data_IF_760710906238
#
_entry.id   IF_760710906238
#
_cell.length_a   1.000
_cell.length_b   1.000
_cell.length_c   1.000
_cell.angle_alpha   90.00
_cell.angle_beta   90.00
_cell.angle_gamma   90.00
#
_symmetry.space_group_name_H-M   'P 1'
#
loop_
_entity.id
_entity.type
_entity.pdbx_description
1 polymer ?
#
# COMPACT_ATOMS: atom_id res chain seq x y z
N UNK A 1 -1.42 -10.81 19.50
CA UNK A 1 -0.17 -9.92 20.35
C UNK A 1 0.33 -9.32 20.01
N UNK A 2 0.47 -8.22 20.63
CA UNK A 2 1.77 -7.03 20.07
C UNK A 2 3.16 -7.43 20.15
N UNK A 3 3.71 -7.20 19.34
CA UNK A 3 4.93 -8.20 18.90
C UNK A 3 6.00 -6.98 19.74
N UNK A 4 7.24 -7.72 19.91
CA UNK A 4 7.94 -6.31 20.34
C UNK A 4 9.18 -5.82 18.88
N UNK A 5 8.98 -4.70 18.79
CA UNK A 5 9.61 -4.12 17.56
C UNK A 5 10.83 -3.39 17.87
N UNK A 6 11.92 -4.39 17.87
CA UNK A 6 13.37 -4.22 18.21
C UNK A 6 14.53 -3.04 17.22
N UNK A 7 15.02 -2.36 17.52
CA UNK A 7 15.66 -1.18 16.49
C UNK A 7 16.76 -2.01 15.70
N UNK A 8 17.67 -2.79 16.34
CA UNK A 8 18.48 -3.75 15.72
C UNK A 8 18.12 -4.67 14.72
N UNK A 9 16.81 -4.87 14.38
CA UNK A 9 15.99 -6.03 13.66
C UNK A 9 16.26 -4.90 11.93
N UNK A 10 16.41 -6.54 11.22
CA UNK A 10 16.52 -5.66 9.82
C UNK A 10 15.18 -6.52 8.91
N UNK A 11 14.62 -5.63 8.68
CA UNK A 11 13.27 -5.36 7.95
C UNK A 11 13.59 -5.72 6.12
N UNK A 12 12.41 -6.10 5.88
CA UNK A 12 12.34 -6.27 4.24
C UNK A 12 10.82 -5.62 4.18
N UNK A 13 10.18 -4.87 3.49
CA UNK A 13 9.13 -4.47 2.93
C UNK A 13 8.49 -4.54 1.84
N UNK A 14 7.47 -5.49 1.36
CA UNK A 14 7.11 -5.55 0.35
C UNK A 14 5.58 -5.03 0.27
N UNK A 15 5.26 -4.54 -1.12
CA UNK A 15 4.13 -3.00 -1.44
C UNK A 15 3.23 -3.59 -2.58
N UNK A 16 2.08 -4.20 -2.45
CA UNK A 16 1.11 -4.85 -3.22
C UNK A 16 0.76 -3.39 -3.57
N UNK A 17 0.73 -3.21 -4.65
CA UNK A 17 0.29 -1.63 -4.77
C UNK A 17 -1.15 -1.87 -5.50
N UNK A 18 -1.47 -2.73 -6.20
CA UNK A 18 -2.47 -2.55 -6.51
C UNK A 18 -3.92 -2.79 -5.75
N UNK A 19 -3.43 -3.72 -4.51
CA UNK A 19 -4.53 -4.28 -3.58
C UNK A 19 -4.61 -3.09 -2.25
N UNK A 20 -3.69 -2.28 -1.99
CA UNK A 20 -3.73 -0.56 -1.54
C UNK A 20 -4.12 0.41 -1.97
N UNK A 21 -3.95 0.73 -3.44
CA UNK A 21 -4.61 1.64 -3.98
C UNK A 21 -6.08 1.49 -4.31
N UNK A 22 -6.54 -0.09 -4.40
CA UNK A 22 -7.93 -0.40 -4.30
C UNK A 22 -8.77 -0.22 -3.56
N UNK A 23 -8.07 -0.81 -2.67
CA UNK A 23 -8.54 -0.45 -0.64
C UNK A 23 -8.96 1.17 -0.69
N UNK A 24 -7.97 2.07 -0.96
CA UNK A 24 -8.01 3.47 -0.18
C UNK A 24 -9.41 3.77 -1.28
N UNK A 25 -9.16 3.60 -2.50
CA UNK A 25 -9.63 4.35 -3.52
C UNK A 25 -11.92 4.04 -3.78
N UNK A 26 -11.39 2.20 -2.84
CA UNK A 26 -13.37 1.82 -2.67
C UNK A 26 -13.53 2.41 -1.19
N UNK A 27 -12.46 1.93 -0.39
CA UNK A 27 -13.33 2.81 0.94
C UNK A 27 -12.84 4.37 1.47
N UNK A 28 -12.07 4.77 0.71
CA UNK A 28 -11.98 6.81 1.24
C UNK A 28 -11.80 7.34 -0.37
N UNK A 29 -11.81 6.91 -1.09
CA UNK A 29 -12.26 7.49 -2.72
C UNK A 29 -10.88 8.47 -2.28
N UNK A 30 -9.26 7.90 -2.21
CA UNK A 30 -8.42 8.66 -1.73
C UNK A 30 -7.22 7.55 -2.38
N UNK A 31 -5.89 8.60 -2.38
CA UNK A 31 -4.41 7.60 -2.65
C UNK A 31 -3.84 7.50 -1.52
N UNK A 32 -2.89 6.34 -1.83
CA UNK A 32 -2.17 6.04 -0.72
C UNK A 32 -1.09 6.81 -0.09
N UNK A 33 -0.84 7.01 0.89
CA UNK A 33 0.33 7.70 0.97
C UNK A 33 1.69 6.34 1.83
N UNK A 34 2.13 6.27 0.68
CA UNK A 34 3.14 5.19 0.34
C UNK A 34 4.59 5.42 1.48
N UNK A 35 4.51 6.77 1.41
CA UNK A 35 5.86 7.32 2.88
C UNK A 35 5.35 6.48 3.96
N UNK A 36 3.73 7.40 4.28
CA UNK A 36 3.83 6.88 5.58
C UNK A 36 3.66 5.10 5.72
N UNK A 37 2.81 4.37 4.81
CA UNK A 37 3.31 3.16 4.86
C UNK A 37 4.25 2.24 5.06
N UNK A 38 5.64 2.89 4.06
CA UNK A 38 7.16 2.48 4.75
C UNK A 38 7.11 2.85 5.93
N UNK A 39 7.20 4.09 6.54
CA UNK A 39 8.03 4.58 7.87
C UNK A 39 7.06 3.78 9.23
N UNK A 40 6.03 3.40 8.78
CA UNK A 40 5.19 2.52 9.92
C UNK A 40 5.50 1.12 9.83
N UNK A 41 6.11 0.69 8.27
CA UNK A 41 6.02 -0.76 8.40
C UNK A 41 7.81 -1.00 8.67
N UNK A 42 8.66 0.24 8.57
CA UNK A 42 9.82 0.00 9.16
C UNK A 42 10.36 0.10 10.66
N UNK A 43 9.11 1.30 11.34
CA UNK A 43 9.23 1.81 12.90
C UNK A 43 10.24 1.85 13.49
N UNK A 44 11.33 2.51 12.83
CA UNK A 44 12.54 2.81 13.36
C UNK A 44 13.13 1.89 13.12
N UNK A 45 13.21 0.94 12.92
CA UNK A 45 14.32 -0.28 12.63
C UNK A 45 14.98 -0.17 11.04
N UNK A 46 15.94 -1.20 11.15
CA UNK A 46 16.84 -1.11 9.80
C UNK A 46 16.16 -1.62 8.60
N UNK A 47 15.89 -0.97 7.63
CA UNK A 47 15.45 -0.96 6.65
C UNK A 47 16.50 -1.37 5.29
N UNK A 48 16.26 -3.09 5.08
CA UNK A 48 17.35 -3.87 4.35
C UNK A 48 17.10 -3.10 2.24
N UNK A 49 15.22 -3.36 2.38
CA UNK A 49 14.99 -3.79 0.87
C UNK A 49 13.13 -3.15 1.39
N UNK A 50 12.81 -2.05 0.30
CA UNK A 50 11.23 -1.90 0.23
C UNK A 50 11.29 -2.17 -1.56
N UNK A 51 10.37 -2.87 -1.54
CA UNK A 51 9.46 -3.09 -3.05
C UNK A 51 8.09 -2.91 -2.98
N UNK A 52 8.09 -1.53 -4.10
CA UNK A 52 6.44 -1.65 -4.62
C UNK A 52 6.51 -2.84 -5.66
N UNK A 53 5.42 -3.47 -6.07
CA UNK A 53 5.09 -4.10 -6.81
C UNK A 53 3.70 -3.75 -7.73
N UNK A 54 3.65 -3.15 -9.44
CA UNK A 54 3.23 -1.91 -10.04
C UNK A 54 2.75 -2.81 -11.45
N UNK A 55 1.34 -2.90 -11.37
CA UNK A 55 0.75 -3.23 -12.96
C UNK A 55 1.03 -2.20 -13.82
N UNK A 56 1.59 -1.77 -14.71
CA UNK A 56 1.29 -0.76 -15.49
C UNK A 56 0.57 -0.40 -16.37
N UNK A 57 -0.12 0.80 -16.36
CA UNK A 57 -1.19 0.55 -17.07
C UNK A 57 -0.91 1.61 -18.71
N UNK A 58 -1.72 1.19 -19.94
CA UNK A 58 -1.62 1.56 -20.95
C UNK A 58 -1.52 3.30 -21.11
N UNK A 59 -1.98 3.66 -19.97
CA UNK A 59 -1.99 5.06 -20.42
C UNK A 59 -0.28 5.77 -20.05
N UNK A 60 0.42 5.14 -19.54
CA UNK A 60 1.63 5.95 -19.33
C UNK A 60 1.84 6.86 -18.37
N UNK A 61 1.11 7.46 -17.33
CA UNK A 61 1.13 8.63 -16.57
C UNK A 61 1.87 8.59 -15.35
N UNK A 62 2.55 7.12 -15.14
CA UNK A 62 2.91 6.71 -13.95
C UNK A 62 4.35 6.92 -13.36
N UNK A 63 4.79 7.44 -14.51
CA UNK A 63 6.42 8.14 -14.50
C UNK A 63 6.30 9.01 -12.72
N UNK A 64 5.66 9.74 -13.16
CA UNK A 64 5.68 10.73 -11.18
C UNK A 64 5.34 9.76 -10.25
N UNK A 65 4.42 8.81 -10.19
CA UNK A 65 4.37 7.72 -9.26
C UNK A 65 5.64 7.02 -8.54
N UNK A 66 6.50 6.19 -9.94
CA UNK A 66 7.38 5.60 -9.98
C UNK A 66 8.44 6.55 -8.98
N UNK A 67 9.06 8.12 -9.75
CA UNK A 67 10.44 8.70 -9.17
C UNK A 67 9.51 9.03 -7.76
N UNK A 68 8.20 9.09 -7.24
CA UNK A 68 7.59 9.40 -5.90
C UNK A 68 8.09 8.20 -5.38
N UNK A 69 7.58 7.38 -5.90
CA UNK A 69 8.23 5.85 -5.02
C UNK A 69 10.10 5.75 -4.73
N UNK A 70 10.39 6.12 -5.91
CA UNK A 70 12.15 5.76 -5.67
C UNK A 70 12.87 6.73 -4.63
N UNK A 71 12.16 8.15 -4.60
CA UNK A 71 12.63 9.49 -3.61
C UNK A 71 12.61 9.18 -2.62
N UNK A 72 11.45 8.25 -1.96
CA UNK A 72 11.42 7.89 -0.44
C UNK A 72 11.84 6.59 -0.43
N UNK A 73 12.79 5.92 -0.94
CA UNK A 73 13.44 4.43 -0.61
C UNK A 73 13.10 3.41 -1.40
N UNK A 74 11.62 3.39 -2.00
CA UNK A 74 11.16 2.57 -2.54
C UNK A 74 11.58 1.98 -3.75
N UNK A 75 12.28 0.74 -3.89
CA UNK A 75 12.22 -0.17 -5.33
C UNK A 75 11.18 -0.04 -6.18
N UNK A 76 10.80 -0.25 -7.51
CA UNK A 76 10.02 -0.63 -7.72
C UNK A 76 10.29 -1.90 -9.20
N UNK A 77 9.12 -2.66 -8.76
CA UNK A 77 9.06 -3.97 -9.66
C UNK A 77 7.61 -3.71 -10.85
N UNK A 78 7.91 -3.47 -12.35
CA UNK A 78 7.19 -3.12 -13.15
C UNK A 78 6.52 -4.46 -13.68
N UNK A 79 5.25 -4.22 -14.06
CA UNK A 79 5.02 -5.23 -14.86
C UNK A 79 3.74 -4.80 -15.62
N UNK A 80 3.68 -4.69 -17.31
CA UNK A 80 2.73 -4.78 -18.20
C UNK A 80 1.33 -5.28 -17.97
N UNK A 81 0.29 -4.71 -17.96
CA UNK A 81 -0.70 -5.44 -17.96
C UNK A 81 -1.27 -6.24 -19.42
N UNK A 82 -1.52 -7.61 -18.75
CA UNK A 82 -1.71 -8.51 -20.16
C UNK A 82 -3.06 -8.84 -20.62
N UNK A 83 -2.80 -8.44 -22.09
CA UNK A 83 -4.47 -8.32 -22.57
C UNK A 83 -4.31 -9.50 -23.06
N UNK A 84 -5.46 -10.24 -22.96
CA UNK A 84 -5.60 -11.61 -23.80
C UNK A 84 -6.82 -11.19 -24.57
N UNK A 85 -6.72 -12.29 -25.72
CA UNK A 85 -7.62 -12.68 -26.80
C UNK A 85 -8.84 -12.61 -26.13
N UNK A 86 -9.96 -11.71 -26.48
CA UNK A 86 -11.26 -11.22 -25.82
C UNK A 86 -11.56 -10.21 -25.07
N UNK A 87 -10.33 -9.29 -25.09
CA UNK A 87 -10.27 -8.10 -23.73
C UNK A 87 -10.24 -8.18 -22.23
N UNK A 88 -9.89 -9.90 -21.81
CA UNK A 88 -9.83 -9.51 -20.71
C UNK A 88 -8.61 -9.48 -20.47
N UNK A 89 -8.45 -8.54 -19.40
CA UNK A 89 -7.02 -8.10 -18.77
C UNK A 89 -6.07 -8.95 -17.55
N UNK A 90 -5.42 -9.56 -17.23
CA UNK A 90 -4.96 -9.72 -16.33
C UNK A 90 -3.39 -9.56 -16.26
N UNK A 91 -2.90 -9.25 -14.83
CA UNK A 91 -1.94 -8.51 -14.17
C UNK A 91 -1.76 -8.83 -12.59
N UNK A 92 -1.12 -9.27 -11.70
CA UNK A 92 -1.14 -9.84 -10.51
C UNK A 92 0.57 -10.19 -10.88
N UNK A 93 0.70 -9.39 -9.36
CA UNK A 93 2.20 -9.81 -8.57
C UNK A 93 2.85 -11.07 -7.30
N UNK A 94 1.53 -11.54 -7.43
CA UNK A 94 1.30 -12.08 -6.33
C UNK A 94 2.64 -13.31 -6.14
N UNK A 95 2.78 -14.39 -7.35
CA UNK A 95 3.58 -15.22 -7.32
C UNK A 95 4.84 -14.52 -7.13
N UNK A 96 5.34 -13.20 -7.97
CA UNK A 96 6.48 -12.10 -8.20
C UNK A 96 6.94 -12.00 -6.50
N UNK A 97 5.70 -11.42 -6.22
CA UNK A 97 6.03 -10.58 -4.40
C UNK A 97 6.33 -12.07 -3.63
N UNK A 98 5.54 -12.93 -3.66
CA UNK A 98 5.67 -14.24 -3.07
C UNK A 98 7.25 -14.58 -3.30
N UNK A 99 7.64 -14.76 -4.36
CA UNK A 99 9.29 -15.21 -4.42
C UNK A 99 9.99 -14.48 -3.79
N UNK A 100 10.25 -13.44 -3.94
CA UNK A 100 10.76 -12.14 -3.57
C UNK A 100 10.85 -12.18 -1.71
N UNK A 101 9.64 -12.87 -1.37
CA UNK A 101 9.40 -12.90 0.16
C UNK A 101 10.31 -13.97 0.35
N UNK A 102 10.37 -14.75 -0.02
CA UNK A 102 10.62 -16.62 0.46
C UNK A 102 12.29 -15.92 0.01
N UNK A 103 12.99 -15.00 -0.50
CA UNK A 103 14.25 -14.98 -0.97
C UNK A 103 15.22 -13.68 0.23
N UNK A 104 14.01 -13.32 0.67
CA UNK A 104 14.65 -11.87 1.61
C UNK A 104 14.20 -12.31 2.97
N UNK A 105 13.74 -13.15 3.46
CA UNK A 105 13.68 -13.56 4.66
C UNK A 105 14.61 -14.36 5.04
N UNK A 106 15.47 -15.14 4.61
CA UNK A 106 16.73 -15.09 5.32
C UNK A 106 17.89 -14.78 5.57
N UNK A 107 17.38 -13.68 4.81
CA UNK A 107 18.26 -12.29 5.38
C UNK A 107 18.22 -11.22 6.28
N UNK A 108 16.89 -11.01 6.05
CA UNK A 108 16.20 -10.21 7.39
C UNK A 108 15.69 -10.77 8.73
N UNK A 109 15.10 -9.79 9.75
CA UNK A 109 14.57 -10.80 11.03
C UNK A 109 13.22 -10.35 10.85
N UNK A 110 12.66 -9.54 10.13
CA UNK A 110 11.26 -9.05 9.92
C UNK A 110 11.20 -9.52 8.08
N UNK A 111 10.24 -9.60 7.73
CA UNK A 111 9.17 -9.38 6.48
C UNK A 111 7.70 -8.37 6.55
N UNK A 112 7.40 -7.59 6.12
CA UNK A 112 6.74 -6.76 6.04
C UNK A 112 6.01 -6.98 4.92
N UNK A 113 4.32 -7.43 5.07
CA UNK A 113 3.32 -7.39 3.41
C UNK A 113 2.50 -6.66 3.59
N UNK A 114 2.76 -5.53 2.82
CA UNK A 114 1.73 -4.33 2.65
C UNK A 114 0.49 -4.89 1.26
N UNK A 115 -0.25 -5.33 1.93
CA UNK A 115 -1.29 -5.98 1.17
C UNK A 115 -2.43 -6.42 2.37
N UNK A 116 -4.14 -6.58 1.57
CA UNK A 116 -4.92 -7.41 2.58
C UNK A 116 -5.47 -9.04 1.99
N UNK A 117 -4.40 -9.20 0.84
CA UNK A 117 -5.56 -10.35 0.04
C UNK A 117 -4.63 -11.88 0.91
N UNK A 118 -6.40 -12.56 1.24
CA UNK A 118 -6.22 -13.25 1.60
C UNK A 118 -5.10 -14.43 0.89
N UNK A 119 -5.20 -14.05 -0.27
CA UNK A 119 -4.18 -15.36 -1.10
C UNK A 119 -2.69 -15.22 -0.73
N UNK A 120 -2.13 -14.31 -0.02
CA UNK A 120 -0.61 -14.74 0.72
C UNK A 120 -1.53 -14.91 2.15
N UNK A 121 -2.10 -16.04 2.71
CA UNK A 121 -2.35 -16.32 3.90
C UNK A 121 -1.08 -17.46 3.96
N UNK A 122 -1.22 -18.66 3.10
CA UNK A 122 0.25 -19.35 2.85
C UNK A 122 1.84 -19.21 2.68
N UNK A 123 1.73 -17.70 2.47
CA UNK A 123 3.18 -17.22 1.96
C UNK A 123 3.22 -16.99 3.59
N UNK A 124 2.19 -16.51 4.38
CA UNK A 124 2.87 -15.83 5.81
C UNK A 124 2.81 -16.94 6.87
N UNK A 125 2.28 -18.29 6.07
CA UNK A 125 2.37 -19.65 7.43
C UNK A 125 3.65 -20.18 7.13
N UNK A 126 4.12 -20.00 5.77
CA UNK A 126 5.49 -20.32 5.67
C UNK A 126 6.71 -20.02 6.20
N UNK A 127 6.86 -18.50 5.80
CA UNK A 127 7.42 -17.57 6.30
C UNK A 127 8.16 -17.67 7.89
N UNK A 128 6.41 -17.94 8.60
CA UNK A 128 7.10 -17.48 9.93
C UNK A 128 7.83 -18.44 10.38
N UNK A 129 7.91 -20.19 9.43
CA UNK A 129 8.63 -20.88 10.40
C UNK A 129 10.33 -19.88 10.40
N UNK A 130 10.84 -18.81 9.82
CA UNK A 130 12.03 -18.43 9.57
C UNK A 130 12.19 -16.80 10.28
N UNK A 131 11.61 -16.65 9.63
CA UNK A 131 11.18 -14.64 10.42
C UNK A 131 10.04 -14.35 10.80
N UNK A 132 10.20 -13.65 11.35
CA UNK A 132 9.45 -12.59 11.66
C UNK A 132 8.22 -12.05 10.67
N UNK A 133 6.67 -12.02 10.27
CA UNK A 133 5.82 -11.62 9.14
C UNK A 133 4.79 -10.54 9.86
N UNK A 134 4.92 -9.78 9.55
CA UNK A 134 3.90 -8.65 9.91
C UNK A 134 3.30 -7.85 8.49
N UNK A 135 1.33 -8.26 8.88
CA UNK A 135 1.24 -7.36 7.71
C UNK A 135 0.92 -5.75 8.35
N UNK A 136 0.52 -4.80 7.09
CA UNK A 136 -0.08 -3.31 7.40
C UNK A 136 -0.99 -3.70 6.28
N UNK A 137 -2.44 -2.75 6.39
CA UNK A 137 -3.49 -2.86 4.79
C UNK A 137 -4.64 -2.45 6.19
N UNK A 138 -5.28 -1.71 5.47
CA UNK A 138 -6.80 -1.36 5.47
C UNK A 138 -7.55 -2.44 5.89
N UNK A 139 -7.61 -2.59 7.46
CA UNK A 139 -8.46 -3.42 8.36
C UNK A 139 -9.53 -4.15 7.28
N UNK A 140 -10.14 -2.96 6.75
CA UNK A 140 -11.77 -2.77 6.55
C UNK A 140 -11.78 -3.99 5.45
N UNK A 141 -10.44 -3.58 4.23
CA UNK A 141 -10.72 -4.66 3.38
C UNK A 141 -9.60 -5.89 3.32
N UNK A 142 -9.10 -6.10 4.43
CA UNK A 142 -8.15 -6.88 4.83
C UNK A 142 -8.84 -8.36 5.39
N UNK A 143 -8.41 -9.77 4.25
CA UNK A 143 -8.41 -10.70 4.84
C UNK A 143 -8.64 -11.15 6.37
N UNK A 144 -9.55 -11.47 7.61
CA UNK A 144 -9.29 -11.64 8.49
C UNK A 144 -8.75 -12.91 8.77
N UNK A 145 -8.46 -14.19 7.55
CA UNK A 145 -7.45 -15.14 8.31
C UNK A 145 -6.37 -14.60 7.65
N UNK A 146 -5.70 -13.43 6.99
CA UNK A 146 -4.39 -13.54 6.48
C UNK A 146 -4.07 -12.32 7.75
N UNK A 147 -4.62 -11.73 8.88
CA UNK A 147 -4.66 -11.05 9.78
C UNK A 147 -4.65 -12.46 10.93
N UNK A 148 -5.31 -13.21 11.11
CA UNK A 148 -5.09 -13.98 12.03
C UNK A 148 -3.75 -14.69 12.14
N UNK A 149 -3.45 -15.09 10.88
CA UNK A 149 -2.19 -15.50 10.62
C UNK A 149 -0.54 -15.00 10.38
N UNK A 150 -0.76 -13.89 10.81
CA UNK A 150 0.22 -13.00 10.91
C UNK A 150 0.40 -12.55 12.39
N UNK A 151 1.64 -12.06 12.84
CA UNK A 151 2.41 -12.09 13.76
C UNK A 151 2.37 -10.31 14.37
N UNK A 152 2.20 -9.57 13.51
CA UNK A 152 1.95 -8.56 13.37
C UNK A 152 0.43 -8.00 12.60
N UNK A 153 -0.40 -7.32 12.98
CA UNK A 153 -0.85 -6.54 11.98
C UNK A 153 -1.64 -5.32 12.22
N UNK A 154 -1.14 -3.82 11.57
CA UNK A 154 -1.40 -2.48 11.35
C UNK A 154 -2.45 -2.49 10.87
N UNK A 155 -3.26 -2.17 11.23
CA UNK A 155 -4.86 -1.49 10.27
C UNK A 155 -4.35 0.20 10.13
N UNK A 156 -4.07 0.38 9.04
CA UNK A 156 -4.34 1.80 8.33
C UNK A 156 -5.70 2.49 8.63
N UNK A 157 -6.55 1.35 8.88
CA UNK A 157 -8.02 2.04 9.14
C UNK A 157 -8.38 3.09 10.16
N UNK A 158 -7.41 2.63 11.27
CA UNK A 158 -7.42 3.22 12.72
C UNK A 158 -6.81 4.45 12.82
N UNK A 159 -6.02 4.90 11.71
CA UNK A 159 -5.25 6.31 11.58
C UNK A 159 -5.47 6.90 9.57
N UNK A 160 -6.08 6.44 9.52
CA UNK A 160 -6.80 7.18 8.01
C UNK A 160 -6.04 7.91 7.69
N UNK A 161 -6.06 9.18 8.28
CA UNK A 161 -5.33 10.25 7.59
C UNK A 161 -3.55 10.43 7.90
N UNK A 162 -3.30 9.35 8.35
CA UNK A 162 -2.07 9.03 8.20
C UNK A 162 -1.22 8.38 6.62
N UNK A 163 -2.42 7.30 6.51
CA UNK A 163 -2.16 6.80 5.49
C UNK A 163 -3.00 6.83 4.21
N UNK A 164 -3.54 7.83 3.88
CA UNK A 164 -4.22 8.77 2.79
C UNK A 164 -3.84 9.94 2.42
N UNK A 165 -4.00 10.06 0.88
CA UNK A 165 -3.70 12.00 0.63
C UNK A 165 -4.62 12.39 0.15
N UNK A 166 -5.08 13.45 1.16
CA UNK A 166 -6.75 14.00 0.98
C UNK A 166 -7.15 14.76 -0.21
N UNK A 167 -7.81 14.45 -0.91
CA UNK A 167 -7.93 15.51 -2.30
C UNK A 167 -8.17 16.53 -1.76
N UNK A 168 -7.36 17.70 -1.89
CA UNK A 168 -7.69 19.09 -1.70
C UNK A 168 -9.06 19.28 -1.88
N UNK A 169 -10.06 19.48 -0.98
CA UNK A 169 -11.46 20.00 -1.85
C UNK A 169 -11.59 21.49 -2.15
N UNK A 170 -11.72 21.50 -3.35
CA UNK A 170 -11.90 22.63 -4.67
C UNK A 170 -12.66 23.63 -3.51
N UNK A 171 -12.37 24.92 -3.20
CA UNK A 171 -12.94 26.30 -2.37
C UNK A 171 -14.54 26.17 -3.06
N UNK A 172 -15.08 26.51 -2.79
CA UNK A 172 -16.19 26.37 -3.71
C UNK A 172 -16.27 28.49 -3.00
N UNK A 173 -16.23 28.89 -4.19
CA UNK A 173 -15.88 30.54 -4.09
C UNK A 173 -17.45 30.41 -4.28
N UNK A 174 -18.24 30.64 -3.30
CA UNK A 174 -19.84 31.37 -3.28
C UNK A 174 -19.73 32.76 -3.81
N UNK A 175 -20.05 33.00 -5.25
CA UNK A 175 -20.19 34.08 -5.10
C UNK A 175 -21.67 34.74 -5.09
N UNK A 176 -21.36 35.67 -3.81
CA UNK A 176 -22.70 36.14 -3.34
C UNK A 176 -23.11 37.06 -4.25
N UNK A 177 -24.21 36.83 -5.05
CA UNK A 177 -24.45 37.62 -5.93
C UNK A 177 -25.18 38.92 -5.81
N UNK A 178 -24.29 39.82 -5.30
CA UNK A 178 -25.24 41.35 -5.22
C UNK A 178 -26.25 42.11 -5.92
N UNK A 179 -27.67 41.86 -4.85
CA UNK A 179 -29.16 42.13 -6.13
C UNK A 179 -28.81 43.63 -5.81
N UNK A 180 -28.51 44.44 -6.89
CA UNK A 180 -28.94 46.13 -6.92
C UNK A 180 -30.21 46.15 -7.01
N UNK A 181 -30.65 46.39 -6.41
CA UNK A 181 -32.25 47.59 -5.43
C UNK A 181 -32.11 48.40 -6.75
N UNK A 182 -33.03 48.42 -7.71
CA UNK A 182 -33.67 49.36 -8.29
C UNK A 182 -34.78 50.35 -7.91
N UNK A 183 -33.99 51.51 -7.55
CA UNK A 183 -35.99 52.57 -7.03
C UNK A 183 -35.99 53.07 -8.35
N UNK A 184 -37.60 52.49 -8.21
CA UNK A 184 -38.25 53.74 -9.20
C UNK A 184 -38.68 54.87 -8.68
N UNK A 185 -38.62 55.86 -9.17
CA UNK A 185 -38.91 57.45 -9.65
C UNK A 185 -40.51 57.18 -10.29
#
# INVERSE_FOLDING_TARGET
>A
MSIIKQKEQRVAVLIDTQNLYHSAKNLYNSKVNFKNVLEESVAGRHLVRAIAYVIATEAGDEADFFDALTKIGIETKIKDLQVFYGGNKKGDWDVGLAIDAIRLAPKVDTVVLATGDGDFEPLVEYLKNSTQVEVISFGRSTSSRLKEVSEDFIDMSENTEKFIIAHKRAKHISNKSSSKKYKKK
#
